data_IF_687596851009
#
_entry.id   IF_687596851009
#
_cell.length_a   1.000
_cell.length_b   1.000
_cell.length_c   1.000
_cell.angle_alpha   90.00
_cell.angle_beta   90.00
_cell.angle_gamma   90.00
#
_symmetry.space_group_name_H-M   'P 1'
#
loop_
_entity.id
_entity.type
_entity.pdbx_description
1 polymer ?
#
# COMPACT_ATOMS: atom_id res chain seq x y z
N UNK A 1 -4.34 -25.14 -4.60
CA UNK A 1 -4.35 -23.70 -5.02
C UNK A 1 -5.74 -23.59 -5.32
N UNK A 2 -7.10 -23.93 -6.14
CA UNK A 2 -8.14 -23.60 -5.44
C UNK A 2 -8.73 -23.61 -5.07
N UNK A 3 -8.82 -24.55 -3.94
CA UNK A 3 -9.81 -24.77 -2.49
C UNK A 3 -8.83 -23.45 -1.38
N UNK A 4 -7.63 -23.77 -1.47
CA UNK A 4 -7.08 -22.08 -1.03
C UNK A 4 -7.68 -20.81 -1.08
N UNK A 5 -7.50 -20.43 -2.31
CA UNK A 5 -8.52 -19.58 -2.93
C UNK A 5 -10.33 -19.62 -2.77
N UNK A 6 -10.52 -20.51 -2.38
CA UNK A 6 -12.11 -20.76 -1.69
C UNK A 6 -12.29 -20.40 -0.12
N UNK A 7 -11.06 -20.82 0.62
CA UNK A 7 -10.65 -20.76 1.85
C UNK A 7 -10.45 -19.21 2.21
N UNK A 8 -9.66 -18.26 1.38
CA UNK A 8 -9.65 -17.24 1.39
C UNK A 8 -10.63 -16.37 1.31
N UNK A 9 -11.18 -16.37 0.19
CA UNK A 9 -13.00 -15.96 -0.27
C UNK A 9 -13.89 -16.03 0.88
N UNK A 10 -13.86 -17.29 1.66
CA UNK A 10 -14.41 -17.42 2.76
C UNK A 10 -14.46 -16.59 3.77
N UNK A 11 -13.10 -16.47 4.53
CA UNK A 11 -12.33 -15.67 5.35
C UNK A 11 -12.74 -14.23 5.03
N UNK A 12 -13.33 -13.82 3.65
CA UNK A 12 -13.13 -12.85 3.22
C UNK A 12 -14.17 -12.57 3.65
N UNK A 13 -15.42 -12.56 3.42
CA UNK A 13 -16.67 -12.75 3.60
C UNK A 13 -17.26 -12.87 4.92
N UNK A 14 -16.70 -13.63 6.07
CA UNK A 14 -16.68 -13.73 7.32
C UNK A 14 -16.11 -12.50 7.67
N UNK A 15 -15.16 -11.90 7.50
CA UNK A 15 -14.51 -10.42 7.91
C UNK A 15 -13.59 -10.79 8.90
N UNK A 16 -13.38 -12.10 9.40
CA UNK A 16 -12.14 -12.35 10.31
C UNK A 16 -10.74 -12.50 9.28
N UNK A 17 -10.51 -11.58 9.38
CA UNK A 17 -8.51 -11.10 9.68
C UNK A 17 -8.05 -11.19 11.27
N UNK A 18 -7.53 -12.85 10.99
CA UNK A 18 -6.31 -13.27 12.34
C UNK A 18 -5.59 -12.01 12.73
N UNK A 19 -6.32 -11.73 13.81
CA UNK A 19 -5.45 -10.63 14.63
C UNK A 19 -6.09 -8.95 14.67
N UNK A 20 -6.92 -8.69 13.40
CA UNK A 20 -7.06 -7.57 13.33
C UNK A 20 -8.29 -6.82 13.49
N UNK A 21 -8.87 -6.69 14.65
CA UNK A 21 -10.50 -6.13 15.10
C UNK A 21 -10.52 -5.12 14.39
N UNK A 22 -10.17 -4.13 13.75
CA UNK A 22 -9.64 -2.75 13.19
C UNK A 22 -10.29 -3.21 11.56
N UNK A 23 -10.29 -4.66 10.85
CA UNK A 23 -11.34 -4.83 9.44
C UNK A 23 -12.43 -4.49 9.59
N UNK A 24 -12.74 -3.89 8.70
CA UNK A 24 -14.29 -3.84 8.49
C UNK A 24 -15.10 -5.05 7.69
N UNK A 25 -16.50 -5.49 8.18
CA UNK A 25 -16.81 -6.78 6.61
C UNK A 25 -17.35 -5.83 5.57
N UNK A 26 -17.11 -6.84 4.82
CA UNK A 26 -17.40 -6.31 3.72
C UNK A 26 -19.58 -5.90 3.57
N UNK A 27 -20.06 -5.39 2.87
CA UNK A 27 -21.25 -5.59 2.53
C UNK A 27 -21.93 -6.98 2.33
N UNK A 28 -23.37 -6.90 2.18
CA UNK A 28 -23.78 -8.14 1.87
C UNK A 28 -23.33 -8.22 0.48
N UNK A 29 -24.21 -7.93 -0.09
CA UNK A 29 -23.53 -7.77 -1.65
C UNK A 29 -22.11 -8.50 -1.85
N UNK A 30 -21.24 -8.21 -1.39
CA UNK A 30 -19.73 -8.53 -1.70
C UNK A 30 -19.76 -9.53 -1.00
N UNK A 31 -20.18 -9.92 0.08
CA UNK A 31 -20.51 -10.96 0.85
C UNK A 31 -20.97 -12.78 0.06
N UNK A 32 -21.83 -12.09 -0.58
CA UNK A 32 -22.86 -12.84 -1.69
C UNK A 32 -21.84 -13.30 -3.03
N UNK A 33 -21.03 -12.19 -3.55
CA UNK A 33 -19.94 -12.49 -4.91
C UNK A 33 -18.60 -13.28 -4.20
N UNK A 34 -18.36 -13.22 -3.24
CA UNK A 34 -17.42 -13.97 -2.30
C UNK A 34 -17.72 -15.55 -1.89
N UNK A 35 -19.00 -15.78 -1.79
CA UNK A 35 -19.49 -16.94 -1.41
C UNK A 35 -19.61 -17.65 -2.79
N UNK A 36 -20.24 -17.03 -3.80
CA UNK A 36 -20.81 -17.44 -5.24
C UNK A 36 -19.28 -17.99 -5.79
N UNK A 37 -17.96 -16.77 -5.94
CA UNK A 37 -16.56 -17.13 -6.10
C UNK A 37 -15.87 -18.36 -5.70
N UNK A 38 -16.19 -18.81 -4.05
CA UNK A 38 -15.95 -19.95 -3.42
C UNK A 38 -16.51 -20.99 -4.02
N UNK A 39 -18.02 -20.95 -3.97
CA UNK A 39 -18.87 -22.19 -4.08
C UNK A 39 -18.00 -22.50 -6.06
N UNK A 40 -17.94 -21.75 -6.71
CA UNK A 40 -17.98 -22.24 -8.21
C UNK A 40 -15.83 -22.38 -8.42
N UNK A 41 -15.38 -21.92 -7.15
CA UNK A 41 -13.82 -22.96 -7.19
C UNK A 41 -13.62 -24.05 -6.77
N UNK A 42 -14.63 -24.51 -5.88
CA UNK A 42 -15.04 -25.91 -5.57
C UNK A 42 -15.68 -26.86 -6.67
N UNK A 43 -16.65 -26.04 -7.73
CA UNK A 43 -17.55 -27.02 -8.33
C UNK A 43 -16.45 -27.24 -9.36
N UNK A 44 -16.39 -29.22 -9.66
CA UNK A 44 -15.55 -29.91 -9.88
C UNK A 44 -16.09 -30.15 -11.50
N UNK A 45 -17.22 -29.78 -11.39
CA UNK A 45 -17.82 -30.20 -13.14
C UNK A 45 -17.65 -29.22 -13.82
N UNK A 46 -16.83 -28.16 -13.74
CA UNK A 46 -16.22 -27.66 -14.94
C UNK A 46 -14.43 -27.53 -14.43
N UNK A 47 -14.07 -27.37 -16.04
CA UNK A 47 -12.34 -27.08 -15.89
C UNK A 47 -12.27 -26.37 -14.85
N UNK A 48 -10.63 -26.53 -14.84
CA UNK A 48 -9.88 -25.55 -13.86
C UNK A 48 -9.62 -24.39 -14.16
N UNK A 49 -9.70 -24.14 -15.67
CA UNK A 49 -9.87 -22.48 -16.13
C UNK A 49 -11.15 -21.77 -15.93
N UNK A 50 -12.30 -22.45 -16.05
CA UNK A 50 -13.34 -21.71 -15.88
C UNK A 50 -13.60 -21.62 -14.49
N UNK A 51 -13.35 -22.40 -13.08
CA UNK A 51 -13.23 -22.07 -11.84
C UNK A 51 -12.16 -21.39 -11.37
N UNK A 52 -11.14 -21.44 -12.08
CA UNK A 52 -10.00 -20.29 -11.66
C UNK A 52 -10.66 -18.87 -11.90
N UNK A 53 -11.17 -18.59 -13.38
CA UNK A 53 -11.85 -17.18 -13.51
C UNK A 53 -12.86 -16.54 -12.85
N UNK A 54 -13.51 -17.66 -12.12
CA UNK A 54 -14.66 -17.05 -11.58
C UNK A 54 -14.05 -16.30 -9.96
N UNK A 55 -12.68 -17.09 -9.34
CA UNK A 55 -11.77 -16.72 -8.51
C UNK A 55 -11.22 -15.03 -8.70
N UNK A 56 -10.67 -15.02 -10.21
CA UNK A 56 -10.04 -13.77 -10.39
C UNK A 56 -10.90 -13.05 -10.98
N UNK A 57 -12.60 -12.65 -10.87
CA UNK A 57 -13.09 -12.25 -11.29
C UNK A 57 -12.62 -10.60 -11.24
N UNK A 58 -13.34 -9.47 -12.16
CA UNK A 58 -12.77 -8.03 -11.75
C UNK A 58 -13.83 -7.47 -10.28
N UNK A 59 -14.99 -8.31 -10.25
CA UNK A 59 -15.61 -7.92 -9.06
C UNK A 59 -14.75 -8.42 -7.56
N UNK A 60 -14.87 -9.52 -7.65
CA UNK A 60 -13.73 -10.39 -6.68
C UNK A 60 -12.15 -9.52 -6.60
N UNK A 61 -11.63 -9.15 -7.64
CA UNK A 61 -9.85 -8.25 -6.86
C UNK A 61 -10.85 -7.01 -6.42
N UNK A 62 -12.00 -6.17 -7.17
CA UNK A 62 -12.23 -5.28 -6.36
C UNK A 62 -12.81 -4.70 -4.89
N UNK A 63 -13.09 -6.26 -4.60
CA UNK A 63 -13.77 -6.18 -3.30
C UNK A 63 -12.08 -6.99 -2.38
N UNK A 64 -11.63 -7.49 -3.02
CA UNK A 64 -9.95 -7.89 -2.53
C UNK A 64 -9.10 -6.67 -2.51
N UNK A 65 -9.62 -5.47 -3.00
CA UNK A 65 -8.84 -4.21 -3.11
C UNK A 65 -9.78 -3.30 -1.85
N UNK A 66 -10.80 -3.27 -1.66
CA UNK A 66 -11.74 -2.44 -0.79
C UNK A 66 -11.45 -3.43 0.92
N UNK A 67 -11.55 -4.46 0.52
CA UNK A 67 -11.30 -5.32 2.37
C UNK A 67 -10.18 -6.36 2.02
N UNK A 68 -8.80 -5.89 1.77
CA UNK A 68 -7.96 -6.70 1.96
C UNK A 68 -7.84 -7.54 2.67
N UNK A 69 -7.43 -8.59 2.95
CA UNK A 69 -7.22 -9.73 4.46
C UNK A 69 -5.94 -9.19 4.48
N UNK A 70 -5.55 -9.15 6.01
CA UNK A 70 -4.25 -8.51 6.19
C UNK A 70 -4.20 -9.50 7.82
N UNK A 71 -3.23 -10.63 7.20
CA UNK A 71 -2.90 -11.61 8.95
C UNK A 71 -1.84 -10.93 8.88
N UNK A 72 -1.65 -11.31 10.28
CA UNK A 72 0.03 -11.48 10.99
C UNK A 72 0.35 -9.96 10.80
N UNK A 73 -0.82 -8.78 11.03
CA UNK A 73 0.15 -7.69 10.69
C UNK A 73 0.83 -7.14 12.22
N UNK A 74 2.25 -6.74 12.11
CA UNK A 74 2.48 -6.16 13.05
C UNK A 74 2.46 -4.55 12.81
N UNK A 75 2.66 -3.98 13.92
CA UNK A 75 2.74 -2.15 13.70
C UNK A 75 4.20 -1.69 14.21
N UNK A 76 5.08 -1.35 13.22
CA UNK A 76 6.13 -0.66 13.53
C UNK A 76 5.85 0.83 14.03
N UNK A 77 6.67 1.50 14.67
CA UNK A 77 6.71 3.25 15.02
C UNK A 77 6.41 3.65 14.04
N UNK A 78 5.45 5.20 14.40
CA UNK A 78 5.33 5.62 13.43
C UNK A 78 6.51 6.68 13.26
N UNK A 79 6.36 7.08 11.34
CA UNK A 79 7.38 7.73 11.48
C UNK A 79 6.65 9.07 10.86
N UNK A 80 7.12 10.17 10.88
CA UNK A 80 6.84 10.97 10.66
C UNK A 80 6.79 11.51 8.92
N UNK A 81 5.64 11.48 7.93
CA UNK A 81 6.11 12.12 6.79
C UNK A 81 5.88 13.23 6.62
N UNK A 82 6.91 14.35 6.62
CA UNK A 82 7.20 15.46 5.74
C UNK A 82 6.33 15.61 4.30
N UNK A 83 5.13 16.10 4.20
CA UNK A 83 5.03 16.33 2.49
C UNK A 83 5.15 17.83 2.01
N UNK A 84 6.85 18.18 1.92
CA UNK A 84 7.18 19.74 0.78
C UNK A 84 6.21 19.95 -0.52
N UNK A 85 6.32 21.50 -0.47
CA UNK A 85 5.16 21.86 -1.00
C UNK A 85 5.70 21.33 -2.33
N UNK A 86 4.76 21.30 -3.43
CA UNK A 86 4.98 21.24 -4.94
C UNK A 86 6.59 22.02 -5.76
N UNK A 87 6.80 23.18 -4.68
CA UNK A 87 7.82 24.00 -4.84
C UNK A 87 9.45 23.89 -4.37
N UNK A 88 8.88 22.59 -3.64
CA UNK A 88 10.25 21.76 -3.54
C UNK A 88 11.05 21.12 -4.23
N UNK A 89 10.42 20.47 -5.75
CA UNK A 89 10.56 20.12 -6.40
C UNK A 89 11.43 20.43 -7.21
N UNK A 90 11.50 22.00 -7.41
CA UNK A 90 12.06 22.61 -8.75
C UNK A 90 13.09 23.59 -7.46
N UNK A 91 13.27 23.12 -6.44
CA UNK A 91 13.83 23.99 -5.18
C UNK A 91 15.32 23.92 -5.45
N UNK A 92 16.21 24.86 -5.91
CA UNK A 92 17.77 24.76 -5.72
C UNK A 92 18.56 25.03 -4.65
N UNK A 93 19.58 23.91 -4.18
CA UNK A 93 19.96 24.62 -2.81
C UNK A 93 21.00 25.06 -2.99
N UNK A 94 21.49 25.87 -2.05
CA UNK A 94 22.74 26.96 -2.35
C UNK A 94 23.44 26.55 -0.79
N UNK A 95 24.45 26.52 -1.03
CA UNK A 95 24.87 26.51 0.33
C UNK A 95 25.94 27.57 0.34
N UNK A 96 26.21 28.79 1.05
CA UNK A 96 26.86 29.65 1.42
C UNK A 96 27.67 29.59 2.89
N UNK A 97 29.20 30.19 2.89
CA UNK A 97 29.86 29.88 3.97
C UNK A 97 30.25 31.40 4.19
N UNK A 98 29.35 32.08 4.95
CA UNK A 98 29.16 33.53 5.73
C UNK A 98 30.71 34.41 5.22
N UNK A 99 31.80 33.44 6.11
CA UNK A 99 33.31 33.79 6.07
C UNK A 99 33.79 34.44 4.98
N UNK A 100 33.26 33.58 3.49
CA UNK A 100 33.99 33.58 2.77
C UNK A 100 33.17 34.43 1.58
N UNK A 101 31.75 34.56 1.57
CA UNK A 101 30.82 35.46 1.14
C UNK A 101 31.90 37.24 1.20
N UNK A 102 32.57 37.07 0.08
CA UNK A 102 33.01 39.04 0.29
C UNK A 102 34.11 39.04 1.00
N UNK A 103 34.77 37.94 0.92
CA UNK A 103 36.57 37.74 1.41
C UNK A 103 37.06 38.34 0.62
N UNK A 104 38.11 38.75 0.65
CA UNK A 104 38.69 39.26 -0.18
C UNK A 104 40.38 39.40 0.20
N UNK A 105 41.60 39.47 -0.24
CA UNK A 105 42.80 39.66 -0.41
C UNK A 105 43.79 40.74 0.20
N UNK A 106 44.36 41.51 0.63
CA UNK A 106 44.48 42.62 0.71
C UNK A 106 45.98 42.66 -0.06
N UNK A 107 46.67 43.71 -0.53
CA UNK A 107 47.74 44.14 -1.09
C UNK A 107 49.17 43.20 -0.27
N UNK A 108 49.16 43.42 0.94
CA UNK A 108 49.99 42.21 1.82
C UNK A 108 49.61 40.94 1.83
N UNK A 109 48.68 40.05 1.44
CA UNK A 109 48.75 38.78 1.06
C UNK A 109 47.81 38.57 2.26
N UNK A 110 47.43 39.26 2.98
CA UNK A 110 46.23 38.27 3.97
C UNK A 110 45.05 38.56 3.57
N UNK A 111 43.93 37.55 4.24
CA UNK A 111 42.66 37.71 3.83
C UNK A 111 41.31 38.39 5.08
N UNK A 112 40.98 38.96 4.00
CA UNK A 112 39.65 39.61 4.89
C UNK A 112 38.46 38.73 5.04
N UNK A 113 38.48 38.05 6.24
CA UNK A 113 36.38 37.71 6.04
C UNK A 113 35.75 38.64 5.35
N UNK A 114 34.19 38.06 4.77
CA UNK A 114 33.33 38.77 4.15
C UNK A 114 32.17 38.89 5.67
#
# INVERSE_FOLDING_TARGET
MLEEGALLMERAAEGTAYGNPSQKRPPASDIDVLTDAARRLRDTSHSAQQRLSAGISSRVRLIFRDHPLRDLLDSSRVYPLDVARTKALAGAWYEIFPRSAGAFQRPDGTWVSG
#
